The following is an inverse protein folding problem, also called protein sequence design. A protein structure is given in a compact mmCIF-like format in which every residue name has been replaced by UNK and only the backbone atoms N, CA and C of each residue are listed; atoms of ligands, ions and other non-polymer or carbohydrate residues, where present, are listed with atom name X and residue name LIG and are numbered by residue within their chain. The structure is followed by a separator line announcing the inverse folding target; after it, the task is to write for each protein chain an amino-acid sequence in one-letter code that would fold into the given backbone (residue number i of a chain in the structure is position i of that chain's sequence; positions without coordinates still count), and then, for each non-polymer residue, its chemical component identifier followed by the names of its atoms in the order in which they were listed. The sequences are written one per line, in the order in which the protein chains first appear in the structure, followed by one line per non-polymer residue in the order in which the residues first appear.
data_IF_337033026745
#
_entry.id   IF_337033026745
#
_cell.length_a   1.000
_cell.length_b   1.000
_cell.length_c   1.000
_cell.angle_alpha   90.00
_cell.angle_beta   90.00
_cell.angle_gamma   90.00
#
_symmetry.space_group_name_H-M   'P 1'
#
loop_
_entity.id
_entity.type
_entity.pdbx_description
1 polymer ?
#
# COMPACT_ATOMS: atom_id res chain seq x y z
N UNK A 1 12.06 7.66 16.63
CA UNK A 1 12.55 6.37 16.37
C UNK A 1 13.85 5.74 15.77
N UNK A 2 14.45 4.61 16.02
CA UNK A 2 15.39 4.59 15.10
C UNK A 2 15.05 3.71 13.60
N UNK A 3 15.55 3.86 12.61
CA UNK A 3 15.02 2.96 11.58
C UNK A 3 15.94 1.53 11.45
N UNK A 4 14.53 0.95 10.92
CA UNK A 4 15.29 -0.81 10.54
C UNK A 4 15.55 -0.46 9.42
N UNK A 5 17.16 -0.67 9.78
CA UNK A 5 17.94 -0.24 8.27
C UNK A 5 18.15 -2.10 7.66
N UNK A 6 17.50 -3.24 8.17
CA UNK A 6 17.93 -4.05 8.01
C UNK A 6 16.67 -5.04 7.75
N UNK A 7 15.60 -4.89 7.91
CA UNK A 7 14.39 -5.14 7.55
C UNK A 7 13.56 -4.89 6.50
N UNK A 8 13.83 -6.21 5.51
CA UNK A 8 13.64 -6.67 3.62
C UNK A 8 12.06 -7.21 3.73
N UNK A 9 11.66 -7.61 4.89
CA UNK A 9 9.89 -8.07 4.52
C UNK A 9 9.47 -7.87 5.69
N UNK A 10 8.28 -7.41 5.44
CA UNK A 10 6.92 -7.14 6.43
C UNK A 10 5.56 -7.44 5.40
N UNK A 11 5.06 -8.13 6.57
CA UNK A 11 3.27 -8.90 6.34
C UNK A 11 2.72 -8.06 7.56
N UNK A 12 1.51 -8.03 6.95
CA UNK A 12 0.86 -7.06 7.82
C UNK A 12 -0.45 -8.00 7.41
N UNK A 13 -0.51 -9.30 6.69
CA UNK A 13 -2.21 -10.09 6.19
C UNK A 13 -2.95 -9.99 7.41
N UNK A 14 -4.33 -9.88 6.54
CA UNK A 14 -5.79 -9.67 7.45
C UNK A 14 -5.86 -8.78 8.69
N UNK A 15 -5.10 -7.77 8.23
CA UNK A 15 -5.43 -6.63 9.85
C UNK A 15 -6.33 -5.37 8.96
N UNK A 16 -6.67 -4.74 9.72
CA UNK A 16 -7.55 -2.98 9.25
C UNK A 16 -5.99 -2.28 9.63
N UNK A 17 -5.98 -1.39 8.44
CA UNK A 17 -4.95 -0.62 8.30
C UNK A 17 -5.48 0.77 7.91
N UNK A 18 -4.71 1.68 8.46
CA UNK A 18 -5.43 3.08 8.20
C UNK A 18 -4.19 3.42 7.08
N UNK A 19 -4.66 3.90 5.76
CA UNK A 19 -3.27 3.98 4.63
C UNK A 19 -2.60 5.53 5.06
N UNK A 20 -2.17 5.83 6.18
CA UNK A 20 -1.12 6.59 6.96
C UNK A 20 -0.17 6.11 7.09
N UNK A 21 -0.22 4.47 7.94
CA UNK A 21 0.75 3.58 8.00
C UNK A 21 1.61 3.20 6.89
N UNK A 22 1.33 3.50 5.56
CA UNK A 22 2.70 3.19 4.99
C UNK A 22 3.47 4.24 4.75
N UNK A 23 2.93 5.63 4.99
CA UNK A 23 4.19 6.08 5.33
C UNK A 23 5.16 6.21 6.54
N UNK A 24 4.59 5.44 7.40
CA UNK A 24 4.83 5.18 8.84
C UNK A 24 6.31 3.67 8.45
N UNK A 25 5.69 3.08 7.50
CA UNK A 25 6.46 1.90 6.81
C UNK A 25 7.07 2.62 6.18
N UNK A 26 7.26 3.30 4.91
CA UNK A 26 8.27 3.51 3.76
C UNK A 26 9.57 4.44 4.98
N UNK A 27 9.30 5.62 5.70
CA UNK A 27 10.43 5.81 6.41
C UNK A 27 11.07 5.32 7.71
N UNK A 28 10.26 4.19 8.23
CA UNK A 28 10.91 3.37 9.25
C UNK A 28 11.59 2.30 8.36
N UNK A 29 11.74 1.66 7.73
CA UNK A 29 11.72 0.74 6.98
C UNK A 29 12.61 0.82 5.94
N UNK A 30 13.22 1.40 5.66
CA UNK A 30 14.11 2.24 4.44
C UNK A 30 14.52 1.12 2.92
N UNK A 31 15.20 -0.10 3.81
CA UNK A 31 15.53 -1.31 3.04
C UNK A 31 14.54 -2.55 2.57
N UNK A 32 13.12 -1.84 2.70
CA UNK A 32 12.18 -2.93 2.77
C UNK A 32 12.14 -3.36 1.04
N UNK A 33 12.48 -4.37 0.99
CA UNK A 33 12.11 -4.93 -0.58
C UNK A 33 10.44 -5.89 -1.21
N UNK A 34 10.24 -6.25 0.46
CA UNK A 34 8.69 -6.89 0.14
C UNK A 34 7.54 -6.36 1.57
N UNK A 35 6.51 -5.99 0.69
CA UNK A 35 5.43 -5.92 1.73
C UNK A 35 4.02 -6.43 1.40
N UNK A 36 3.85 -7.50 2.16
CA UNK A 36 2.24 -7.61 2.25
C UNK A 36 1.34 -7.32 2.74
N UNK A 37 0.13 -6.86 2.50
CA UNK A 37 -1.28 -6.65 3.02
C UNK A 37 -2.18 -7.24 2.34
N UNK A 38 -2.17 -8.66 2.24
CA UNK A 38 -2.91 -9.40 1.71
C UNK A 38 -3.91 -10.10 2.59
N UNK A 39 -5.36 -9.62 2.08
CA UNK A 39 -6.69 -9.30 3.13
C UNK A 39 -6.96 -8.50 3.82
N UNK A 40 -5.74 -7.11 3.40
CA UNK A 40 -6.08 -6.52 4.34
C UNK A 40 -7.42 -5.41 3.63
N UNK A 41 -7.97 -4.77 5.33
CA UNK A 41 -8.66 -3.41 4.54
C UNK A 41 -8.36 -2.03 5.21
N UNK A 42 -7.88 -1.54 4.30
CA UNK A 42 -7.99 -0.31 4.17
C UNK A 42 -8.40 1.21 4.25
N UNK A 43 -8.78 1.59 5.22
CA UNK A 43 -9.09 2.81 5.58
C UNK A 43 -8.63 4.09 5.26
N UNK A 44 -9.30 5.10 4.44
CA UNK A 44 -9.19 5.89 3.99
C UNK A 44 -8.92 6.15 2.40
N UNK A 45 -8.43 7.11 2.13
CA UNK A 45 -8.11 7.54 0.65
C UNK A 45 -6.98 8.03 0.10
N UNK A 46 -6.26 6.98 -1.05
CA UNK A 46 -5.12 7.45 -1.82
C UNK A 46 -5.19 8.92 -2.62
N UNK A 47 -4.28 9.62 -2.57
CA UNK A 47 -4.44 11.05 -3.20
C UNK A 47 -2.99 10.99 -3.03
N UNK A 48 -2.81 11.29 -4.93
CA UNK A 48 -1.74 11.10 -5.74
C UNK A 48 -0.31 11.64 -4.89
N UNK A 49 -0.85 13.21 -4.10
CA UNK A 49 0.40 14.00 -3.77
C UNK A 49 0.06 13.50 -2.31
N UNK A 50 1.01 12.41 -2.17
CA UNK A 50 1.11 12.62 -0.47
C UNK A 50 1.14 10.70 0.01
N UNK A 51 1.65 10.13 -1.47
CA UNK A 51 1.79 8.80 -1.12
C UNK A 51 3.53 8.47 -1.21
N UNK A 52 3.82 7.16 -0.07
CA UNK A 52 5.34 7.33 0.19
C UNK A 52 6.10 6.93 -0.90
N UNK A 53 7.30 7.26 -0.57
CA UNK A 53 8.42 6.47 -1.61
C UNK A 53 8.90 5.56 -1.70
N UNK A 54 8.61 3.99 -1.59
CA UNK A 54 9.13 2.69 -1.42
C UNK A 54 10.57 2.67 -2.40
N UNK A 55 11.69 3.13 -2.12
CA UNK A 55 12.97 3.31 -3.15
C UNK A 55 13.39 1.76 -3.20
N UNK A 56 12.91 1.18 -1.91
CA UNK A 56 14.26 -0.27 -2.02
C UNK A 56 12.76 -1.46 -2.57
N UNK A 57 11.64 -1.11 -2.54
CA UNK A 57 10.73 -2.35 -2.84
C UNK A 57 10.44 -2.79 -3.75
N UNK A 58 10.75 -4.04 -3.76
CA UNK A 58 10.51 -4.97 -5.20
C UNK A 58 9.45 -5.68 -5.25
N UNK A 59 8.23 -6.17 -4.18
CA UNK A 59 7.34 -6.99 -4.00
C UNK A 59 6.34 -6.25 -3.75
N UNK A 60 5.38 -5.81 -4.03
CA UNK A 60 3.83 -5.75 -3.61
C UNK A 60 3.10 -6.04 -3.77
N UNK A 61 2.11 -7.01 -2.65
CA UNK A 61 1.33 -7.75 -2.44
C UNK A 61 0.14 -7.23 -1.82
N UNK A 62 -1.34 -6.99 -2.54
CA UNK A 62 -2.57 -6.65 -2.21
C UNK A 62 -3.40 -7.54 -2.08
N UNK A 63 -3.16 -8.75 -2.77
CA UNK A 63 -4.34 -9.63 -3.06
C UNK A 63 -5.28 -9.58 -2.06
N UNK A 64 -6.36 -9.55 -2.31
CA UNK A 64 -7.75 -9.71 -1.53
C UNK A 64 -7.73 -8.54 -0.92
N UNK A 65 -7.10 -7.42 -0.95
CA UNK A 65 -7.23 -6.03 0.19
C UNK A 65 -8.07 -5.27 -0.69
N UNK A 66 -9.21 -5.05 0.48
CA UNK A 66 -10.14 -3.75 -0.20
C UNK A 66 -9.56 -2.24 0.24
N UNK A 67 -9.01 -1.64 -0.60
CA UNK A 67 -8.87 -0.57 -0.59
C UNK A 67 -9.45 0.38 -1.44
N UNK A 68 -9.50 1.46 -1.21
CA UNK A 68 -10.23 2.92 -2.48
C UNK A 68 -8.89 3.67 -3.11
N UNK A 69 -8.99 2.77 -4.20
CA UNK A 69 -7.54 3.25 -5.35
C UNK A 69 -8.38 3.79 -6.45
N UNK A 70 -8.08 5.17 -6.61
CA UNK A 70 -8.72 5.81 -7.78
C UNK A 70 -7.73 5.22 -8.85
N UNK A 71 -8.30 6.43 -9.91
CA UNK A 71 -7.53 5.91 -11.73
C UNK A 71 -6.17 6.31 -11.62
N UNK A 72 -5.34 6.94 -11.02
CA UNK A 72 -4.07 7.45 -10.82
C UNK A 72 -3.18 6.05 -9.74
N UNK A 73 -3.92 5.53 -9.24
CA UNK A 73 -2.76 3.74 -8.59
C UNK A 73 -1.81 3.52 -9.26
N UNK A 74 -1.82 3.33 -10.94
CA UNK A 74 -1.14 2.70 -11.21
C UNK A 74 0.12 3.45 -11.56
N UNK A 75 -0.45 5.24 -11.97
CA UNK A 75 0.31 6.10 -12.01
C UNK A 75 1.47 6.25 -10.76
N UNK A 76 1.24 6.43 -9.86
CA UNK A 76 1.32 6.21 -8.19
C UNK A 76 2.48 5.28 -8.16
N UNK A 77 2.00 3.92 -8.20
CA UNK A 77 2.82 2.66 -8.45
C UNK A 77 3.93 3.33 -8.96
N UNK A 78 4.00 3.43 -10.73
CA UNK A 78 5.58 3.94 -11.16
C UNK A 78 5.88 5.28 -10.56
N UNK A 79 5.53 6.36 -9.99
CA UNK A 79 6.19 7.31 -9.25
C UNK A 79 6.63 6.83 -7.66
N UNK A 80 6.14 6.01 -7.18
CA UNK A 80 6.65 5.77 -6.01
C UNK A 80 7.42 4.66 -5.44
N UNK A 81 7.40 4.00 -6.47
CA UNK A 81 7.89 2.43 -6.26
C UNK A 81 9.08 2.17 -7.44
N UNK A 82 10.13 3.15 -8.20
CA UNK A 82 10.96 2.70 -8.60
C UNK A 82 11.99 1.47 -9.14
N UNK A 83 11.71 0.51 -8.37
CA UNK A 83 12.40 -1.06 -7.85
C UNK A 83 11.43 -2.27 -7.88
N UNK A 84 10.24 -2.10 -8.09
CA UNK A 84 9.03 -2.89 -7.93
C UNK A 84 8.96 -3.19 -9.25
N UNK A 85 9.71 -4.42 -8.93
CA UNK A 85 9.23 -5.99 -10.16
C UNK A 85 8.01 -6.94 -9.80
N UNK A 86 7.29 -7.09 -8.89
CA UNK A 86 6.20 -7.69 -8.99
C UNK A 86 5.15 -6.96 -8.37
N UNK A 87 3.72 -6.85 -8.57
CA UNK A 87 2.64 -6.13 -8.44
C UNK A 87 1.84 -7.74 -8.42
N UNK A 88 0.87 -7.75 -7.39
CA UNK A 88 -0.28 -8.96 -6.85
C UNK A 88 -1.40 -7.96 -6.37
N UNK A 89 -2.69 -8.09 -7.53
CA UNK A 89 -3.38 -7.90 -7.16
C UNK A 89 -4.96 -8.48 -7.30
N UNK A 90 -4.64 -9.45 -7.53
CA UNK A 90 -5.99 -10.76 -7.72
C UNK A 90 -6.67 -10.39 -6.74
N UNK A 91 -7.98 -10.65 -6.72
CA UNK A 91 -9.04 -10.32 -6.11
C UNK A 91 -9.38 -9.00 -5.09
N UNK A 92 -8.55 -8.10 -5.65
CA UNK A 92 -8.72 -6.98 -4.99
C UNK A 92 -9.32 -5.98 -5.81
N UNK A 93 -10.53 -5.07 -4.52
CA UNK A 93 -11.57 -4.05 -5.40
C UNK A 93 -10.76 -2.52 -5.56
N UNK A 94 -10.02 -2.88 -6.89
CA UNK A 94 -9.99 -1.32 -7.65
C UNK A 94 -11.20 -0.40 -7.59
N UNK A 95 -11.31 0.37 -6.42
CA UNK A 95 -12.82 1.15 -6.80
C UNK A 95 -12.75 2.28 -7.43
N UNK A 96 -12.90 2.60 -8.58
CA UNK A 96 -13.58 3.69 -9.56
C UNK A 96 -14.78 4.55 -8.74
N UNK A 97 -14.68 5.14 -8.12
CA UNK A 97 -15.58 5.80 -7.22
C UNK A 97 -16.67 5.02 -6.56
N UNK A 98 -16.05 5.39 -5.15
CA UNK A 98 -17.03 5.13 -3.82
C UNK A 98 -17.73 6.36 -3.70
N UNK A 99 -18.78 6.46 -4.32
CA UNK A 99 -20.56 7.17 -3.59
C UNK A 99 -21.03 6.28 -3.04
N UNK A 100 -20.65 4.93 -2.69
CA UNK A 100 -20.89 3.94 -2.13
C UNK A 100 -20.52 3.20 -1.00
N UNK A 101 -19.47 3.49 -0.15
CA UNK A 101 -18.89 3.31 0.54
C UNK A 101 -18.53 3.90 2.06
N UNK A 102 -19.88 5.02 2.19
CA UNK A 102 -19.58 5.70 3.30
C UNK A 102 -21.04 6.03 4.23
N UNK A 103 -22.26 5.16 3.76
CA UNK A 103 -23.19 4.71 4.92
C UNK A 103 -23.15 3.49 5.18
N UNK A 104 -22.37 3.36 6.29
CA UNK A 104 -22.36 2.36 7.19
C UNK A 104 -21.11 2.00 8.51
N UNK A 105 -21.25 3.32 9.48
CA UNK A 105 -20.27 3.75 10.56
C UNK A 105 -20.81 4.44 11.09
#
# INVERSE_FOLDING_TARGET
LHNFTNLEYLTLESSSLHISLLQSIASIFPSLKNLSMSFCEVNGVVRGQGFPHFKSLEHFDMRFARIALNTSFLQIIGESMPSLKYLLLSYSTLGTNSSRILHQG
#
